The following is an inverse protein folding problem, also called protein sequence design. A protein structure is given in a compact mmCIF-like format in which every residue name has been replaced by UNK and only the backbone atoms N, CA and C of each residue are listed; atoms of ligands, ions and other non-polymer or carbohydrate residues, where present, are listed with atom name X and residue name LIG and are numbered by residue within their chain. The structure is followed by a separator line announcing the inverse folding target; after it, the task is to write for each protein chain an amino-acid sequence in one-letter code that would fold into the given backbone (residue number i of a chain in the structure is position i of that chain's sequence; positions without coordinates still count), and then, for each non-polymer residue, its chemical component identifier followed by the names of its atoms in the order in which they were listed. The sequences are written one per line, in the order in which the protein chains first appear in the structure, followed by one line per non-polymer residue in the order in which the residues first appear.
data_IF_154898236999
#
_entry.id   IF_154898236999
#
_cell.length_a   1.000
_cell.length_b   1.000
_cell.length_c   1.000
_cell.angle_alpha   90.00
_cell.angle_beta   90.00
_cell.angle_gamma   90.00
#
_symmetry.space_group_name_H-M   'P 1'
#
loop_
_entity.id
_entity.type
_entity.pdbx_description
1 polymer ?
#
# COMPACT_ATOMS: atom_id res chain seq x y z
N UNK A 1 0.04 3.74 19.46
CA UNK A 1 -1.19 3.37 19.15
C UNK A 1 -2.37 4.02 19.09
N UNK A 2 -3.11 3.84 19.79
CA UNK A 2 -4.71 4.23 20.34
C UNK A 2 -4.72 5.83 19.81
N UNK A 3 -4.17 6.81 20.25
CA UNK A 3 -3.96 8.21 20.88
C UNK A 3 -4.07 8.64 18.88
N UNK A 4 -3.16 8.00 17.99
CA UNK A 4 -2.79 8.41 16.60
C UNK A 4 -4.09 8.26 15.86
N UNK A 5 -4.34 6.46 16.32
CA UNK A 5 -5.61 5.86 15.55
C UNK A 5 -7.00 7.11 15.45
N UNK A 6 -7.22 7.20 16.87
CA UNK A 6 -8.19 8.10 17.40
C UNK A 6 -8.25 9.14 16.66
N UNK A 7 -7.07 10.23 16.78
CA UNK A 7 -7.04 11.51 15.73
C UNK A 7 -7.33 11.61 14.49
N UNK A 8 -6.58 10.33 13.45
CA UNK A 8 -6.98 10.18 12.30
C UNK A 8 -8.06 9.71 12.67
N UNK A 9 -8.93 9.02 12.69
CA UNK A 9 -10.67 9.16 13.20
C UNK A 9 -11.60 10.33 12.94
N UNK A 10 -10.83 11.03 14.09
CA UNK A 10 -11.50 12.30 14.18
C UNK A 10 -11.33 13.05 12.66
N UNK A 11 -10.12 13.33 12.30
CA UNK A 11 -9.57 13.81 11.15
C UNK A 11 -10.56 13.44 10.04
N UNK A 12 -10.50 12.20 9.86
CA UNK A 12 -11.70 11.61 8.37
C UNK A 12 -13.01 11.84 8.50
N UNK A 13 -13.72 12.21 9.61
CA UNK A 13 -15.41 12.19 10.07
C UNK A 13 -15.12 13.92 9.84
N UNK A 14 -14.50 14.71 10.54
CA UNK A 14 -14.62 15.78 10.42
C UNK A 14 -14.32 16.83 8.97
N UNK A 15 -12.99 16.32 7.53
CA UNK A 15 -12.52 16.53 6.90
C UNK A 15 -12.45 15.71 5.54
N UNK A 16 -12.67 14.47 6.00
CA UNK A 16 -13.04 13.50 4.69
C UNK A 16 -11.49 12.89 4.58
N UNK A 17 -10.71 13.67 5.06
CA UNK A 17 -8.95 13.05 5.13
C UNK A 17 -8.46 13.59 6.59
N UNK A 18 -7.42 12.21 6.59
CA UNK A 18 -6.17 12.67 7.24
C UNK A 18 -4.28 12.34 6.77
N UNK A 19 -3.55 12.67 8.17
CA UNK A 19 -2.10 12.62 7.02
C UNK A 19 -1.61 10.91 7.22
N UNK A 20 -1.39 10.93 6.36
CA UNK A 20 -1.34 9.20 5.94
C UNK A 20 -2.40 8.53 5.67
N UNK A 21 -3.67 8.91 5.13
CA UNK A 21 -4.68 8.42 4.95
C UNK A 21 -4.06 6.88 3.88
N UNK A 22 -3.35 6.75 2.98
CA UNK A 22 -3.25 5.73 2.60
C UNK A 22 -2.96 4.35 3.46
N UNK A 23 -2.45 4.82 4.80
CA UNK A 23 -2.37 3.24 5.71
C UNK A 23 -3.37 3.08 6.35
N UNK A 24 -5.31 3.04 6.04
CA UNK A 24 -6.06 3.01 6.10
C UNK A 24 -6.61 2.84 4.27
N UNK A 25 -6.19 2.43 3.36
CA UNK A 25 -6.42 2.11 2.26
C UNK A 25 -7.49 0.56 1.93
N UNK A 26 -6.97 -0.34 2.41
CA UNK A 26 -7.28 -1.44 2.56
C UNK A 26 -9.10 -1.49 3.01
N UNK A 27 -9.38 -0.24 4.26
CA UNK A 27 -10.65 -0.16 4.76
C UNK A 27 -11.54 0.70 3.45
N UNK A 28 -10.76 1.73 2.81
CA UNK A 28 -11.37 2.89 2.08
C UNK A 28 -11.69 2.13 0.87
N UNK A 29 -10.89 0.86 0.39
CA UNK A 29 -11.40 -0.18 -0.75
C UNK A 29 -12.22 -1.22 -0.83
N UNK A 30 -12.27 -1.55 0.28
CA UNK A 30 -13.15 -2.28 0.45
C UNK A 30 -12.50 -4.04 0.29
N UNK A 31 -10.96 -3.93 0.50
CA UNK A 31 -10.48 -4.82 0.21
C UNK A 31 -10.39 -6.07 1.52
N UNK A 32 -9.99 -7.18 1.06
CA UNK A 32 -9.56 -8.27 2.28
C UNK A 32 -8.53 -8.16 2.77
N UNK A 33 -8.23 -8.70 3.45
CA UNK A 33 -6.87 -8.22 4.65
C UNK A 33 -6.17 -9.20 3.70
N UNK A 34 -4.67 -9.39 3.57
CA UNK A 34 -3.21 -9.34 2.35
C UNK A 34 -4.10 -9.09 0.81
N UNK A 35 -5.33 -8.67 0.62
CA UNK A 35 -5.42 -8.44 -0.92
C UNK A 35 -4.32 -7.32 -1.47
N UNK A 36 -4.44 -7.59 -2.67
CA UNK A 36 -3.54 -6.57 -3.06
C UNK A 36 -3.85 -4.73 -3.45
N UNK A 37 -3.50 -3.95 -2.87
CA UNK A 37 -4.24 -2.49 -3.28
C UNK A 37 -4.57 -2.23 -4.62
N UNK A 38 -5.70 -1.40 -5.01
CA UNK A 38 -5.73 -0.37 -6.52
C UNK A 38 -3.96 -0.53 -6.88
N UNK A 39 -4.02 -0.23 -7.98
CA UNK A 39 -3.00 0.39 -8.44
C UNK A 39 -2.96 0.72 -10.16
N UNK A 40 -2.33 1.80 -10.77
CA UNK A 40 -2.55 2.42 -11.58
C UNK A 40 -2.72 1.25 -12.74
N UNK A 41 -2.38 -0.26 -13.11
CA UNK A 41 -2.92 -1.22 -13.21
C UNK A 41 -4.42 -1.35 -13.93
N UNK A 42 -4.85 -0.83 -12.26
CA UNK A 42 -6.53 -1.04 -12.40
C UNK A 42 -7.26 0.08 -13.80
N UNK A 43 -6.25 0.64 -13.63
CA UNK A 43 -6.99 2.71 -14.79
C UNK A 43 -6.62 2.59 -16.11
N UNK A 44 -5.78 1.23 -16.47
CA UNK A 44 -5.32 1.23 -18.05
C UNK A 44 -6.00 -0.05 -18.69
N UNK A 45 -6.47 0.16 -19.98
CA UNK A 45 -7.02 -0.71 -20.73
C UNK A 45 -6.38 -2.21 -20.78
N UNK A 46 -6.83 -3.25 -20.35
CA UNK A 46 -6.30 -4.64 -20.81
C UNK A 46 -5.59 -4.76 -21.82
N UNK A 47 -5.97 -4.09 -22.63
CA UNK A 47 -4.90 -4.30 -24.00
C UNK A 47 -3.68 -2.85 -24.38
N UNK A 48 -3.46 -2.28 -22.74
CA UNK A 48 -2.31 -1.52 -22.87
C UNK A 48 -0.89 -2.40 -23.02
N UNK A 49 0.20 -1.25 -23.71
CA UNK A 49 1.88 -2.07 -24.01
C UNK A 49 2.47 -1.91 -22.77
N UNK A 50 2.78 -1.83 -22.02
CA UNK A 50 3.44 -1.67 -21.48
C UNK A 50 5.23 -1.79 -21.79
N UNK A 51 5.80 -1.17 -21.52
CA UNK A 51 7.59 -0.85 -21.62
C UNK A 51 8.39 -0.70 -20.30
N UNK A 52 9.19 -1.52 -20.30
CA UNK A 52 10.25 -1.84 -19.24
C UNK A 52 11.55 -1.15 -19.55
N UNK A 53 12.15 0.05 -19.46
CA UNK A 53 13.32 0.62 -19.88
C UNK A 53 14.13 0.08 -18.95
N UNK A 54 15.22 0.05 -19.38
CA UNK A 54 16.54 -0.70 -18.57
C UNK A 54 16.37 -1.89 -17.96
N UNK A 55 15.55 -3.34 -18.52
CA UNK A 55 14.57 -4.26 -17.81
C UNK A 55 15.70 -5.18 -16.83
N UNK A 56 16.77 -4.84 -17.86
CA UNK A 56 18.13 -5.55 -17.03
C UNK A 56 18.20 -5.35 -14.99
N UNK A 57 18.02 -4.05 -15.10
CA UNK A 57 18.26 -3.33 -13.99
C UNK A 57 16.26 -3.49 -13.23
N UNK A 58 14.91 -2.60 -14.10
CA UNK A 58 13.99 -2.65 -14.04
C UNK A 58 13.53 -3.70 -13.14
N UNK A 59 13.34 -4.88 -13.72
CA UNK A 59 12.65 -6.54 -13.56
C UNK A 59 13.39 -6.97 -12.35
N UNK A 60 14.60 -6.83 -11.63
CA UNK A 60 15.27 -6.99 -10.70
C UNK A 60 14.60 -6.17 -9.62
N UNK A 61 14.19 -4.81 -9.71
CA UNK A 61 13.79 -3.73 -8.82
C UNK A 61 12.39 -3.91 -8.53
N UNK A 62 11.65 -4.31 -9.60
CA UNK A 62 10.30 -4.73 -9.12
C UNK A 62 10.12 -6.07 -8.25
N UNK A 63 10.59 -6.87 -8.63
CA UNK A 63 10.33 -8.11 -8.02
C UNK A 63 11.40 -7.80 -6.30
N UNK A 64 12.35 -6.27 -6.22
CA UNK A 64 12.53 -6.52 -4.94
C UNK A 64 11.56 -5.59 -3.96
N UNK A 65 10.67 -4.88 -4.81
CA UNK A 65 9.63 -3.84 -3.73
C UNK A 65 8.73 -4.05 -3.23
N UNK A 66 8.10 -5.39 -3.06
CA UNK A 66 7.61 -5.67 -1.90
C UNK A 66 8.17 -5.66 -0.56
N UNK A 67 9.16 -6.44 -0.60
CA UNK A 67 9.78 -6.78 0.44
C UNK A 67 10.93 -6.06 1.07
N UNK A 68 11.39 -4.81 0.65
CA UNK A 68 11.51 -3.40 1.06
C UNK A 68 10.48 -2.23 1.58
N UNK A 69 9.46 -2.58 0.95
CA UNK A 69 8.57 -1.96 1.86
C UNK A 69 7.97 -3.06 2.76
N UNK A 70 7.58 -4.01 3.21
CA UNK A 70 7.47 -4.55 4.12
C UNK A 70 7.80 -4.62 5.33
N UNK A 71 9.40 -4.89 5.19
CA UNK A 71 9.83 -4.65 6.31
C UNK A 71 9.93 -3.47 6.91
N UNK A 72 9.88 -2.52 5.98
CA UNK A 72 9.68 -0.76 6.72
C UNK A 72 8.46 -0.82 7.40
N UNK A 73 7.48 -1.61 6.67
CA UNK A 73 5.98 -1.37 7.49
C UNK A 73 5.59 -2.53 8.26
N UNK A 74 6.72 -3.23 8.84
CA UNK A 74 6.45 -4.49 9.72
C UNK A 74 7.25 -3.53 11.43
N UNK A 75 7.62 -2.89 10.78
CA UNK A 75 8.64 -2.46 12.06
C UNK A 75 7.66 -0.93 12.38
N UNK A 76 6.82 0.03 11.76
CA UNK A 76 5.99 0.72 11.81
C UNK A 76 5.04 0.20 13.00
N UNK A 77 4.37 -1.27 12.31
CA UNK A 77 3.36 -2.08 12.82
C UNK A 77 3.98 -2.43 14.23
N UNK A 78 5.08 -2.92 14.19
CA UNK A 78 5.26 -3.54 15.68
C UNK A 78 5.50 -2.41 16.71
N UNK A 79 6.24 -1.73 16.19
CA UNK A 79 6.36 -0.49 17.36
C UNK A 79 5.03 0.40 18.09
N UNK A 80 4.23 0.42 17.46
CA UNK A 80 2.84 0.70 17.86
C UNK A 80 2.90 2.31 17.05
N UNK A 81 3.12 2.25 15.79
CA UNK A 81 3.15 3.75 15.21
C UNK A 81 1.89 3.55 14.42
N UNK A 82 1.75 2.69 13.52
CA UNK A 82 0.84 2.08 12.40
C UNK A 82 0.19 0.98 12.79
N UNK A 83 -1.26 1.01 12.55
CA UNK A 83 -1.89 -0.36 12.47
C UNK A 83 -1.63 -1.77 11.84
N UNK A 84 -1.65 -2.94 11.96
CA UNK A 84 -1.40 -4.10 11.14
C UNK A 84 -1.63 -4.01 9.60
N UNK A 85 -2.58 -3.08 9.47
CA UNK A 85 -3.45 -2.99 8.35
C UNK A 85 -2.88 -2.60 7.44
N UNK A 86 -1.58 -1.25 7.90
CA UNK A 86 -0.93 -0.52 6.86
C UNK A 86 0.02 -1.32 5.78
N UNK A 87 0.33 -2.70 6.38
CA UNK A 87 1.18 -3.37 5.45
C UNK A 87 0.12 -4.06 4.20
N UNK A 88 -1.17 -3.80 4.10
CA UNK A 88 -1.96 -4.27 3.67
C UNK A 88 -1.71 -3.33 1.89
N UNK A 89 -1.53 -2.15 2.00
CA UNK A 89 -1.53 -0.84 1.53
C UNK A 89 0.35 -0.93 0.99
N UNK A 90 0.40 -1.80 -0.12
CA UNK A 90 1.74 -2.25 -0.45
C UNK A 90 2.25 -1.86 -1.91
N UNK A 91 3.18 -2.25 -2.53
CA UNK A 91 3.34 -2.73 -3.79
C UNK A 91 2.90 -4.35 -4.52
N UNK A 92 2.81 -4.55 -5.56
CA UNK A 92 2.49 -5.62 -5.85
C UNK A 92 3.55 -6.85 -5.37
N UNK A 93 3.27 -7.92 -5.47
CA UNK A 93 4.29 -9.37 -5.68
C UNK A 93 4.39 -9.35 -7.29
N UNK A 94 5.53 -9.48 -7.05
CA UNK A 94 6.23 -9.84 -9.21
C UNK A 94 5.33 -11.07 -9.91
N UNK A 95 4.45 -12.18 -8.85
CA UNK A 95 3.73 -13.09 -8.65
C UNK A 95 2.53 -12.74 -9.45
N UNK A 96 1.86 -11.65 -8.28
CA UNK A 96 0.80 -11.22 -8.56
C UNK A 96 0.56 -10.40 -9.73
N UNK A 97 1.20 -10.17 -10.62
CA UNK A 97 0.93 -9.26 -12.51
C UNK A 97 1.08 -10.36 -12.95
#
# INVERSE_FOLDING_TARGET
LEQRCRFDLEMLEATGSCAGIENYSRYLTGRQPGDPPPTLFEYIPDNALVFIDESHVTVPQIGGMYRGDFRRKATLAEYGFRLPSCMDTRPLRFEAW
#
